data_IF_382234122119
#
_entry.id   IF_382234122119
#
_cell.length_a   1.000
_cell.length_b   1.000
_cell.length_c   1.000
_cell.angle_alpha   90.00
_cell.angle_beta   90.00
_cell.angle_gamma   90.00
#
_symmetry.space_group_name_H-M   'P 1'
#
loop_
_entity.id
_entity.type
_entity.pdbx_description
1 polymer ?
#
# COMPACT_ATOMS: atom_id res chain seq x y z
N UNK A 1 -51.53 2.31 -2.65
CA UNK A 1 -51.14 0.45 -2.56
C UNK A 1 -50.11 0.54 -3.29
N UNK A 2 -49.24 0.61 -2.39
CA UNK A 2 -47.11 0.95 -2.67
C UNK A 2 -46.79 -1.21 -2.33
N UNK A 3 -46.40 -1.26 -4.30
CA UNK A 3 -45.79 -2.44 -4.33
C UNK A 3 -44.57 -2.54 -4.07
N UNK A 4 -43.75 -2.42 -3.06
CA UNK A 4 -42.57 -2.27 -2.63
C UNK A 4 -41.84 -3.87 -3.51
N UNK A 5 -41.07 -3.68 -4.70
CA UNK A 5 -40.66 -4.75 -5.25
C UNK A 5 -39.36 -5.39 -4.64
N UNK A 6 -39.04 -5.85 -3.58
CA UNK A 6 -37.91 -6.30 -2.88
C UNK A 6 -37.07 -6.93 -4.09
N UNK A 7 -35.94 -6.19 -4.30
CA UNK A 7 -34.77 -6.70 -5.14
C UNK A 7 -34.22 -7.66 -3.80
N UNK A 8 -33.92 -8.97 -4.80
CA UNK A 8 -33.36 -9.74 -3.58
C UNK A 8 -31.86 -9.60 -3.88
N UNK A 9 -31.95 -9.50 -2.27
CA UNK A 9 -30.02 -9.99 -2.49
C UNK A 9 -29.70 -11.23 -2.29
N UNK A 10 -29.22 -11.26 -3.86
CA UNK A 10 -28.37 -13.19 -4.15
C UNK A 10 -27.12 -13.03 -2.59
N UNK A 11 -27.45 -13.68 -2.06
CA UNK A 11 -26.53 -14.37 -1.14
C UNK A 11 -25.81 -15.17 -2.22
N UNK A 12 -24.33 -14.57 -2.52
CA UNK A 12 -23.37 -15.02 -3.28
C UNK A 12 -23.22 -16.77 -1.40
N UNK A 13 -23.81 -18.00 -2.21
CA UNK A 13 -23.33 -19.13 -1.00
C UNK A 13 -21.58 -19.39 -1.40
N UNK A 14 -20.70 -18.95 -0.28
CA UNK A 14 -19.18 -19.06 -0.06
C UNK A 14 -18.86 -20.46 -0.11
N UNK A 15 -18.93 -21.31 -1.41
CA UNK A 15 -17.73 -22.22 -1.57
C UNK A 15 -16.39 -22.33 -0.97
N UNK A 16 -15.55 -23.54 -0.33
CA UNK A 16 -14.51 -23.72 -0.71
C UNK A 16 -13.64 -23.41 -1.78
N UNK A 17 -12.88 -22.15 -1.61
CA UNK A 17 -11.91 -21.84 -2.43
C UNK A 17 -12.23 -20.04 -3.68
N UNK A 18 -13.38 -19.49 -2.79
CA UNK A 18 -13.87 -18.11 -3.60
C UNK A 18 -12.66 -17.25 -3.77
N UNK A 19 -11.77 -17.07 -4.97
CA UNK A 19 -10.94 -16.24 -5.93
C UNK A 19 -12.02 -15.06 -6.34
N UNK A 20 -12.87 -14.32 -5.59
CA UNK A 20 -13.79 -13.19 -5.85
C UNK A 20 -13.13 -12.20 -6.72
N UNK A 21 -11.61 -12.12 -6.81
CA UNK A 21 -10.86 -11.40 -7.77
C UNK A 21 -10.23 -11.99 -9.26
N UNK A 22 -10.63 -13.14 -8.97
CA UNK A 22 -9.74 -13.79 -10.35
C UNK A 22 -10.22 -13.38 -11.52
N UNK A 23 -9.25 -13.44 -12.29
CA UNK A 23 -8.95 -12.35 -13.65
C UNK A 23 -8.59 -11.39 -13.76
N UNK A 24 -8.76 -10.68 -12.62
CA UNK A 24 -8.49 -9.09 -12.53
C UNK A 24 -6.99 -8.76 -12.31
N UNK A 25 -6.58 -8.09 -12.51
CA UNK A 25 -5.07 -7.76 -12.75
C UNK A 25 -4.72 -6.47 -12.08
N UNK A 26 -3.51 -6.13 -11.01
CA UNK A 26 -3.43 -5.22 -10.25
C UNK A 26 -1.98 -4.37 -10.52
N UNK A 27 -2.53 -3.54 -10.69
CA UNK A 27 -0.27 -2.63 -11.05
C UNK A 27 -0.45 -1.86 -9.57
N UNK A 28 0.30 -2.70 -8.78
CA UNK A 28 0.77 -2.12 -7.33
C UNK A 28 2.39 -1.13 -7.83
N UNK A 29 1.71 0.32 -7.59
CA UNK A 29 3.09 0.83 -7.72
C UNK A 29 3.59 1.38 -6.08
N UNK A 30 2.42 0.78 -5.16
CA UNK A 30 3.03 1.24 -3.47
C UNK A 30 4.05 1.32 -3.00
N UNK A 31 4.54 1.63 -2.04
CA UNK A 31 5.64 1.39 -0.84
C UNK A 31 5.37 1.25 0.46
N UNK A 32 5.85 0.63 0.87
CA UNK A 32 6.29 0.65 2.84
C UNK A 32 5.19 -0.19 3.10
N UNK A 33 3.73 0.29 3.45
CA UNK A 33 2.35 -0.62 4.20
C UNK A 33 1.25 -0.55 3.71
N UNK A 34 0.87 0.89 3.73
CA UNK A 34 -0.77 1.07 3.28
C UNK A 34 -2.11 0.76 2.11
N UNK A 35 -0.13 0.81 1.39
CA UNK A 35 -0.78 0.48 -0.44
C UNK A 35 -0.23 -1.38 -0.31
N UNK A 36 1.22 -1.40 0.01
CA UNK A 36 1.67 -3.01 -0.09
C UNK A 36 0.20 -3.95 0.38
N UNK A 37 -0.26 -3.38 1.37
CA UNK A 37 -1.34 -4.20 3.06
C UNK A 37 -2.60 -4.68 1.91
N UNK A 38 -3.13 -2.66 1.33
CA UNK A 38 -4.60 -2.89 0.33
C UNK A 38 -4.08 -3.83 -1.08
N UNK A 39 -3.29 -4.14 -1.59
CA UNK A 39 -2.85 -4.76 -2.80
C UNK A 39 -2.73 -6.39 -2.03
N UNK A 40 -1.80 -6.35 -1.18
CA UNK A 40 -2.00 -7.71 -0.66
C UNK A 40 -2.88 -8.55 -0.23
N UNK A 41 -4.33 -7.81 0.50
CA UNK A 41 -6.00 -8.14 0.52
C UNK A 41 -6.00 -8.75 -1.01
N UNK A 42 -5.91 -7.53 -2.19
CA UNK A 42 -6.01 -8.20 -3.75
C UNK A 42 -5.96 -9.45 -4.14
N UNK A 43 -4.69 -9.01 -4.05
CA UNK A 43 -4.00 -10.92 -4.14
C UNK A 43 -4.52 -11.75 -3.34
N UNK A 44 -4.47 -11.41 -2.13
CA UNK A 44 -5.22 -12.66 -1.47
C UNK A 44 -6.98 -12.96 -2.01
N UNK A 45 -7.51 -12.34 -2.19
CA UNK A 45 -8.61 -12.69 -2.84
C UNK A 45 -8.71 -13.06 -4.54
N UNK A 46 -7.52 -13.48 -4.79
CA UNK A 46 -7.22 -14.18 -6.12
C UNK A 46 -6.86 -13.10 -7.55
N UNK A 47 -6.44 -11.58 -7.43
CA UNK A 47 -5.98 -11.18 -7.83
C UNK A 47 -4.82 -11.25 -8.75
N UNK A 48 -4.56 -10.85 -9.62
CA UNK A 48 -2.93 -11.18 -10.41
C UNK A 48 -2.43 -9.58 -10.30
N UNK A 49 -1.70 -9.46 -9.31
CA UNK A 49 -0.27 -8.28 -8.69
C UNK A 49 0.86 -8.11 -8.78
N UNK A 50 0.71 -7.14 -9.96
CA UNK A 50 2.10 -6.69 -10.55
C UNK A 50 2.84 -5.55 -9.67
N UNK A 51 3.61 -5.75 -8.59
CA UNK A 51 3.98 -4.97 -7.98
C UNK A 51 5.84 -4.50 -8.90
N UNK A 52 5.94 -3.07 -8.78
CA UNK A 52 6.69 -2.49 -9.82
C UNK A 52 7.80 -2.02 -8.46
N UNK A 53 9.29 -2.28 -8.65
CA UNK A 53 9.93 -2.04 -7.58
C UNK A 53 11.10 -1.28 -8.54
N UNK A 54 11.92 -0.64 -7.38
CA UNK A 54 12.76 0.26 -7.84
C UNK A 54 14.21 -0.73 -8.13
N UNK A 55 15.15 -0.89 -9.56
CA UNK A 55 16.16 -1.53 -9.51
C UNK A 55 17.11 -1.15 -8.26
N UNK A 56 18.18 -2.13 -7.68
CA UNK A 56 18.82 -3.22 -6.84
C UNK A 56 18.17 -2.73 -5.45
N UNK A 57 17.22 -1.70 -5.24
CA UNK A 57 16.81 -1.70 -3.64
C UNK A 57 15.80 -2.01 -3.54
N UNK A 58 14.69 -1.84 -4.39
CA UNK A 58 13.50 -2.16 -4.59
C UNK A 58 12.32 -1.20 -3.34
N UNK A 59 11.49 -1.91 -2.85
CA UNK A 59 10.71 -1.24 -1.38
C UNK A 59 12.20 -1.21 -0.58
N UNK A 60 11.53 0.17 0.29
CA UNK A 60 12.17 0.28 1.44
C UNK A 60 12.15 -0.79 2.49
N UNK A 61 10.91 -1.16 2.51
CA UNK A 61 10.66 -2.36 3.49
C UNK A 61 10.96 -3.89 3.73
N UNK A 62 11.97 -4.27 2.21
CA UNK A 62 12.69 -5.29 2.18
C UNK A 62 13.85 -4.78 2.83
N UNK A 63 14.81 -3.81 3.02
CA UNK A 63 15.76 -3.98 4.11
C UNK A 63 15.50 -3.42 5.44
N UNK A 64 14.18 -3.48 5.78
CA UNK A 64 13.49 -2.89 7.32
C UNK A 64 13.43 -3.90 8.09
N UNK A 65 14.37 -4.72 8.68
CA UNK A 65 14.43 -5.53 9.78
C UNK A 65 15.60 -5.06 10.96
N UNK A 66 15.61 -6.21 11.90
CA UNK A 66 15.42 -7.33 12.17
C UNK A 66 13.72 -7.79 12.37
N UNK A 67 13.13 -8.57 11.92
CA UNK A 67 13.99 -10.30 11.61
C UNK A 67 13.80 -10.08 10.05
N UNK A 68 14.99 -11.00 9.79
CA UNK A 68 15.13 -11.38 8.44
C UNK A 68 14.90 -12.81 8.29
N UNK A 69 14.38 -12.82 6.61
CA UNK A 69 14.25 -14.31 6.15
C UNK A 69 15.20 -14.75 4.82
N UNK A 70 16.52 -15.52 5.10
CA UNK A 70 17.21 -15.08 4.05
C UNK A 70 17.75 -13.17 4.31
N UNK A 71 17.22 -13.29 2.64
CA UNK A 71 17.99 -11.66 2.39
C UNK A 71 16.86 -10.58 2.38
N UNK A 72 15.71 -11.32 3.13
CA UNK A 72 14.87 -10.37 3.05
C UNK A 72 14.01 -9.68 4.27
N UNK A 73 13.81 -8.40 4.69
CA UNK A 73 12.99 -8.41 5.70
C UNK A 73 11.52 -9.09 5.99
N UNK A 74 10.91 -9.62 7.15
CA UNK A 74 9.11 -10.08 7.19
C UNK A 74 8.54 -9.03 7.43
N UNK A 75 8.66 -7.76 7.39
CA UNK A 75 7.95 -6.45 7.05
C UNK A 75 7.62 -6.86 5.59
N UNK A 76 9.06 -6.99 4.85
CA UNK A 76 7.93 -7.23 3.40
C UNK A 76 7.58 -7.95 2.92
N UNK A 77 7.80 -9.29 3.96
CA UNK A 77 7.20 -10.74 3.51
C UNK A 77 5.74 -10.50 3.92
N UNK A 78 5.73 -9.98 5.08
CA UNK A 78 4.02 -9.72 5.45
C UNK A 78 3.00 -9.13 4.93
N UNK A 79 3.59 -8.21 4.02
CA UNK A 79 2.83 -7.51 3.02
C UNK A 79 2.77 -7.52 1.66
N UNK A 80 3.68 -8.23 1.15
CA UNK A 80 3.84 -8.40 -0.59
C UNK A 80 3.91 -9.93 -0.82
N UNK A 81 3.20 -10.65 0.04
CA UNK A 81 2.50 -12.29 -0.46
C UNK A 81 1.75 -12.27 -1.87
N UNK A 82 1.66 -13.28 -2.73
CA UNK A 82 0.93 -13.09 -3.58
C UNK A 82 0.82 -12.07 -4.78
N UNK A 83 2.43 -11.53 -4.66
CA UNK A 83 2.62 -10.15 -5.71
C UNK A 83 3.59 -11.07 -6.44
N UNK A 84 3.60 -10.87 -7.73
CA UNK A 84 4.99 -10.25 -8.99
C UNK A 84 5.32 -9.40 -8.73
N UNK A 85 7.28 -9.23 -8.69
CA UNK A 85 7.75 -8.38 -8.61
C UNK A 85 8.34 -7.89 -9.79
N UNK A 86 8.39 -6.57 -10.47
CA UNK A 86 9.68 -6.56 -11.36
C UNK A 86 10.45 -5.10 -11.15
N UNK A 87 11.41 -5.02 -11.65
CA UNK A 87 12.43 -4.25 -11.13
C UNK A 87 12.09 -2.61 -12.70
N UNK A 88 11.54 -1.72 -12.06
CA UNK A 88 11.37 -0.89 -13.54
C UNK A 88 12.45 1.00 -12.95
N UNK A 89 12.97 1.17 -13.51
CA UNK A 89 13.61 2.70 -13.31
C UNK A 89 12.42 3.64 -13.36
N UNK A 90 11.85 4.50 -12.63
CA UNK A 90 10.63 5.49 -13.24
C UNK A 90 11.55 6.54 -13.62
N UNK A 91 12.48 6.94 -13.22
CA UNK A 91 13.47 8.25 -13.88
C UNK A 91 13.77 7.94 -15.05
N UNK A 92 14.03 6.48 -15.83
CA UNK A 92 14.29 6.72 -16.87
C UNK A 92 12.95 6.74 -17.67
N UNK A 93 12.67 7.38 -19.46
CA UNK A 93 11.67 7.34 -19.89
C UNK A 93 11.30 6.16 -20.35
N UNK A 94 11.74 5.32 -20.44
CA UNK A 94 11.68 3.89 -21.19
C UNK A 94 11.20 3.07 -20.09
N UNK A 95 11.16 3.20 -17.82
CA UNK A 95 10.90 2.81 -17.52
C UNK A 95 9.24 3.53 -17.15
N UNK A 96 9.16 4.71 -17.74
CA UNK A 96 7.65 5.49 -17.44
C UNK A 96 6.84 4.65 -19.14
N UNK A 97 6.97 4.43 -20.09
CA UNK A 97 6.56 3.85 -21.33
C UNK A 97 6.51 2.68 -20.97
N UNK A 98 7.25 1.50 -19.39
CA UNK A 98 6.71 0.31 -19.35
C UNK A 98 5.87 0.52 -18.35
N UNK A 99 5.63 0.93 -17.25
CA UNK A 99 4.50 1.17 -16.99
C UNK A 99 3.25 1.28 -17.62
N UNK A 100 3.34 2.28 -18.25
CA UNK A 100 2.26 2.66 -19.10
C UNK A 100 1.51 1.68 -20.08
N UNK A 101 2.82 1.02 -20.18
CA UNK A 101 1.97 -0.24 -20.92
C UNK A 101 1.45 -1.55 -20.07
N UNK A 102 1.75 -1.63 -19.09
CA UNK A 102 1.53 -2.37 -17.66
C UNK A 102 -0.03 -2.07 -17.33
N UNK A 103 -0.29 -0.62 -17.43
CA UNK A 103 -1.54 -0.22 -17.05
C UNK A 103 -2.47 -0.31 -18.01
N UNK A 104 -2.15 -0.48 -19.71
CA UNK A 104 -3.07 -0.42 -20.19
C UNK A 104 -3.40 -2.15 -20.65
N UNK A 105 -2.91 -2.91 -19.14
CA UNK A 105 -3.45 -4.15 -19.48
C UNK A 105 -3.77 -4.42 -18.22
N UNK A 106 -4.13 -4.14 -16.95
CA UNK A 106 -4.14 -4.20 -16.25
C UNK A 106 -5.43 -3.48 -15.42
N UNK A 107 -6.19 -3.81 -14.91
CA UNK A 107 -7.92 -3.35 -14.62
C UNK A 107 -7.99 -2.42 -13.33
N UNK A 108 -6.90 -2.41 -12.54
CA UNK A 108 -6.72 -1.35 -11.33
C UNK A 108 -4.95 -1.05 -11.13
N UNK A 109 -4.73 0.11 -10.81
CA UNK A 109 -3.83 0.53 -10.66
C UNK A 109 -3.96 1.47 -8.96
N UNK A 110 -2.70 1.08 -8.55
CA UNK A 110 -2.62 1.94 -6.56
C UNK A 110 -1.33 1.81 -6.63
N UNK A 111 -1.61 3.36 -6.11
CA UNK A 111 0.01 4.18 -5.85
C UNK A 111 -0.33 4.87 -4.32
N UNK A 112 0.68 4.97 -3.92
CA UNK A 112 1.14 5.77 -2.55
C UNK A 112 1.86 7.46 -2.70
N UNK A 113 2.40 7.81 -4.07
CA UNK A 113 2.81 8.49 -3.55
C UNK A 113 2.73 10.02 -3.43
N UNK A 114 3.56 10.91 -3.52
CA UNK A 114 2.81 12.48 -2.98
C UNK A 114 1.98 13.12 -4.07
N UNK A 115 0.86 13.50 -3.41
CA UNK A 115 -0.12 14.42 -5.09
C UNK A 115 0.69 14.64 -5.85
N UNK A 116 0.50 14.71 -7.06
CA UNK A 116 0.56 15.12 -8.30
C UNK A 116 2.44 14.62 -8.67
N UNK A 117 2.94 13.59 -7.76
CA UNK A 117 4.44 13.14 -8.39
C UNK A 117 4.66 12.51 -9.59
N UNK A 118 3.44 11.48 -9.57
CA UNK A 118 3.07 10.81 -10.92
C UNK A 118 2.24 11.56 -12.17
N UNK A 119 1.76 12.34 -12.02
CA UNK A 119 1.03 13.16 -13.08
C UNK A 119 2.25 13.94 -13.41
N UNK A 120 3.57 14.38 -12.98
CA UNK A 120 4.77 15.08 -13.82
C UNK A 120 5.04 13.98 -14.39
N UNK A 121 5.13 12.26 -14.61
CA UNK A 121 5.74 11.95 -15.31
C UNK A 121 4.92 11.00 -16.19
N UNK A 122 3.68 11.38 -16.20
CA UNK A 122 2.43 11.35 -17.58
C UNK A 122 2.03 9.95 -16.70
N UNK A 123 2.18 9.29 -15.60
CA UNK A 123 1.32 8.15 -14.76
C UNK A 123 0.28 8.56 -13.63
N UNK A 124 -0.27 9.88 -14.08
CA UNK A 124 -0.65 10.22 -13.69
C UNK A 124 -2.79 9.84 -14.00
N UNK A 125 -3.70 9.79 -13.45
CA UNK A 125 -4.93 9.22 -13.70
C UNK A 125 -5.52 9.97 -14.73
N UNK A 126 -5.14 11.32 -15.44
CA UNK A 126 -5.40 12.07 -16.21
C UNK A 126 -4.85 11.51 -17.44
N UNK A 127 -3.54 11.06 -18.05
CA UNK A 127 -3.04 10.48 -18.44
C UNK A 127 -3.06 9.16 -18.80
N UNK A 128 -3.05 8.14 -17.97
CA UNK A 128 -3.54 6.69 -17.90
C UNK A 128 -5.14 6.15 -18.23
N UNK A 129 -5.76 7.54 -17.87
CA UNK A 129 -7.24 7.17 -17.92
C UNK A 129 -7.10 7.22 -19.74
N UNK A 130 -6.69 8.11 -20.08
CA UNK A 130 -6.39 7.87 -22.06
C UNK A 130 -5.90 7.21 -22.46
N UNK A 131 -5.57 6.09 -21.98
CA UNK A 131 -4.15 5.04 -22.35
C UNK A 131 -5.44 3.87 -22.17
N UNK A 132 -6.46 4.12 -20.75
CA UNK A 132 -7.02 2.99 -20.36
C UNK A 132 -8.52 3.34 -19.59
N UNK A 133 -9.23 3.73 -20.62
CA UNK A 133 -10.50 4.21 -20.15
C UNK A 133 -11.22 3.51 -19.12
N UNK A 134 -11.17 2.44 -18.79
CA UNK A 134 -11.71 1.48 -17.98
C UNK A 134 -10.81 1.24 -16.61
N UNK A 135 -9.60 1.61 -16.43
CA UNK A 135 -8.54 1.69 -15.33
C UNK A 135 -9.23 2.03 -14.27
N UNK A 136 -9.02 1.25 -13.25
CA UNK A 136 -9.64 2.11 -11.70
C UNK A 136 -8.04 2.49 -10.62
N UNK A 137 -7.88 3.72 -10.90
CA UNK A 137 -7.17 4.40 -10.38
C UNK A 137 -6.93 4.92 -8.99
N UNK A 138 -6.11 4.13 -8.07
CA UNK A 138 -6.02 4.64 -6.56
C UNK A 138 -5.34 5.16 -5.91
N UNK A 139 -5.20 6.12 -5.55
CA UNK A 139 -4.30 6.97 -4.95
C UNK A 139 -4.65 6.80 -3.45
N UNK A 140 -3.17 6.70 -2.22
CA UNK A 140 -3.51 6.82 -1.16
C UNK A 140 -2.05 7.78 -0.30
N UNK A 141 -2.78 8.86 -0.18
CA UNK A 141 -1.93 9.40 0.51
C UNK A 141 -2.55 9.99 2.01
N UNK A 142 -1.19 10.60 2.58
CA UNK A 142 -1.31 10.92 4.31
C UNK A 142 -2.60 11.62 4.61
N UNK A 143 -2.64 12.50 3.75
CA UNK A 143 -3.43 14.13 4.32
C UNK A 143 -4.53 14.25 2.91
N UNK A 144 -4.80 13.57 2.23
CA UNK A 144 -5.24 13.29 1.22
C UNK A 144 -4.55 14.11 -0.16
N UNK A 145 -5.94 14.12 -1.48
CA UNK A 145 -5.25 14.73 -2.82
C UNK A 145 -5.10 16.13 -2.59
N UNK A 146 -6.05 16.29 -1.77
CA UNK A 146 -6.71 18.36 -1.88
C UNK A 146 -5.85 18.87 -0.53
N UNK A 147 -5.84 20.10 -0.29
CA UNK A 147 -5.45 20.42 0.85
C UNK A 147 -4.45 21.23 1.34
N UNK A 148 -4.25 22.05 2.36
CA UNK A 148 -2.44 22.80 2.45
C UNK A 148 -1.81 21.83 3.25
N UNK A 149 -2.26 20.71 3.57
CA UNK A 149 -1.38 19.37 4.27
C UNK A 149 -0.91 18.36 2.70
N UNK A 150 -1.79 18.31 1.54
CA UNK A 150 -1.65 17.08 0.64
C UNK A 150 -0.07 16.66 0.24
N UNK A 151 0.67 18.06 0.28
CA UNK A 151 2.08 17.75 -0.47
C UNK A 151 3.32 17.51 0.83
N UNK A 152 2.54 17.22 2.50
CA UNK A 152 3.10 16.78 3.30
C UNK A 152 3.30 15.10 3.11
N UNK A 153 4.89 15.02 3.66
CA UNK A 153 4.71 13.79 3.48
C UNK A 153 3.66 13.03 5.39
N UNK A 154 3.02 11.92 4.54
CA UNK A 154 2.73 11.50 5.53
C UNK A 154 3.10 9.90 6.64
N UNK A 155 3.02 9.75 7.47
CA UNK A 155 4.00 8.57 8.26
C UNK A 155 3.04 8.56 9.03
N UNK A 156 3.02 6.87 9.74
CA UNK A 156 2.19 6.04 11.12
C UNK A 156 1.86 7.01 11.99
N UNK A 157 3.14 7.52 12.74
CA UNK A 157 3.39 8.02 13.53
C UNK A 157 2.96 9.69 13.72
N UNK A 158 3.13 10.34 12.86
CA UNK A 158 2.18 11.29 12.37
C UNK A 158 1.12 11.71 12.57
N UNK A 159 0.36 10.93 11.55
CA UNK A 159 -0.74 10.73 11.68
C UNK A 159 -1.70 9.91 12.87
N UNK A 160 -1.07 9.51 13.51
CA UNK A 160 -1.25 9.01 15.38
C UNK A 160 -1.22 9.99 16.05
N UNK A 161 -0.08 10.95 16.05
CA UNK A 161 -0.11 12.40 16.76
C UNK A 161 -1.08 13.40 16.73
N UNK A 162 -1.33 13.70 15.18
CA UNK A 162 -2.50 14.35 15.17
C UNK A 162 -4.41 14.11 15.25
N UNK A 163 -4.21 12.61 14.94
CA UNK A 163 -5.30 12.25 15.02
C UNK A 163 -5.97 12.19 16.92
N UNK A 164 -4.53 12.96 17.20
CA UNK A 164 -5.21 12.78 19.23
C UNK A 164 -5.09 10.86 19.59
N UNK A 165 -4.73 10.19 18.92
CA UNK A 165 -4.50 8.73 19.05
C UNK A 165 -3.11 8.97 20.70
N UNK A 166 -2.23 9.70 20.12
CA UNK A 166 -1.07 9.59 20.83
C UNK A 166 -0.97 10.13 22.65
N UNK A 167 -2.32 10.90 22.70
CA UNK A 167 -2.92 11.67 23.41
C UNK A 167 -3.87 11.04 24.56
N UNK A 168 -4.47 9.78 23.92
CA UNK A 168 -5.71 9.14 24.74
C UNK A 168 -4.80 7.84 24.82
N UNK A 169 -3.65 7.95 24.45
CA UNK A 169 -2.89 6.21 24.47
C UNK A 169 -1.84 6.13 25.56
N UNK A 170 -2.11 5.82 26.31
CA UNK A 170 -0.36 5.89 27.45
C UNK A 170 -1.29 5.85 28.49
N UNK A 171 -0.26 5.51 29.94
CA UNK A 171 0.01 5.87 31.31
C UNK A 171 -0.66 7.19 31.68
N UNK A 172 -1.69 7.33 32.73
CA UNK A 172 -1.40 8.93 32.87
C UNK A 172 -0.51 9.67 33.25
N UNK A 173 -0.24 10.61 33.45
CA UNK A 173 0.68 11.81 33.36
C UNK A 173 1.16 11.54 34.69
N UNK A 174 2.39 11.21 34.59
CA UNK A 174 3.32 10.73 35.94
C UNK A 174 4.04 9.65 35.90
N UNK A 175 3.33 8.14 35.28
CA UNK A 175 3.99 7.42 35.32
C UNK A 175 4.28 6.69 33.72
N UNK A 176 5.83 6.77 33.55
CA UNK A 176 6.76 6.84 32.97
C UNK A 176 6.94 7.08 31.18
N UNK A 177 7.28 7.85 30.67
CA UNK A 177 7.84 6.90 29.17
C UNK A 177 6.76 7.60 28.02
N UNK A 178 7.53 8.99 27.14
CA UNK A 178 6.42 9.18 25.87
C UNK A 178 5.76 7.95 25.28
N UNK A 179 4.95 8.06 24.07
CA UNK A 179 3.94 6.98 23.61
C UNK A 179 5.17 6.48 22.67
N UNK A 180 5.87 7.46 22.74
CA UNK A 180 7.02 7.08 21.33
C UNK A 180 8.04 5.81 21.88
N UNK A 181 8.14 5.70 22.95
CA UNK A 181 9.41 4.82 23.94
C UNK A 181 8.47 3.80 24.06
N UNK A 182 6.94 3.34 23.77
CA UNK A 182 6.20 1.74 23.74
C UNK A 182 6.49 1.20 22.12
N UNK A 183 6.63 2.22 20.98
CA UNK A 183 6.31 2.55 19.58
C UNK A 183 7.98 1.61 19.51
N UNK A 184 8.69 2.51 19.71
CA UNK A 184 10.16 2.07 19.79
C UNK A 184 10.70 1.00 20.73
N UNK A 185 9.84 0.38 21.56
CA UNK A 185 10.31 -0.29 22.62
C UNK A 185 9.64 -1.58 21.79
N UNK A 186 8.96 -1.80 21.59
CA UNK A 186 8.39 -2.86 20.45
C UNK A 186 9.23 -3.04 19.23
N UNK A 187 9.96 -2.48 18.09
CA UNK A 187 11.22 -2.11 17.38
C UNK A 187 12.69 -2.75 17.84
N UNK A 188 12.85 -2.14 19.04
CA UNK A 188 13.79 -2.38 19.78
C UNK A 188 13.86 -3.73 20.95
N UNK A 189 12.82 -4.70 21.30
CA UNK A 189 12.92 -5.60 21.73
C UNK A 189 14.09 -6.75 20.71
N UNK A 190 13.98 -6.44 19.88
CA UNK A 190 15.03 -6.76 18.49
C UNK A 190 16.54 -6.49 18.99
N UNK A 191 17.32 -5.74 19.25
CA UNK A 191 18.38 -5.28 19.89
C UNK A 191 19.05 -5.57 20.93
N UNK A 192 18.16 -6.50 21.55
CA UNK A 192 18.83 -6.58 22.90
C UNK A 192 19.25 -8.02 23.14
N UNK A 193 18.66 -8.98 21.88
CA UNK A 193 19.16 -10.41 22.31
C UNK A 193 21.12 -10.58 21.72
N UNK A 194 21.52 -10.90 22.69
CA UNK A 194 23.23 -10.87 21.98
C UNK A 194 23.97 -10.85 23.57
N UNK A 195 24.52 -11.92 24.07
CA UNK A 195 25.52 -11.67 24.87
C UNK A 195 25.65 -11.28 26.22
N UNK A 196 24.93 -12.82 26.81
CA UNK A 196 25.52 -13.24 28.12
C UNK A 196 25.30 -15.06 28.07
#
# INVERSE_FOLDING_TARGET
MFALRMMGFHVFSAGPGLRPLEGIRVLDLTRVLAGPFATMILGDLGAEVIKVERPDVGDDTRAWGPPFVANESVYFLSVNRNKKSVCVDLKHPSGVTIVQELAQRCDVLVENFLPGKLDKMSLGYEDLSRLNPQLIYCSISGYGQSGPRSQTPGYDSIASAMSGMMHITGPEVGCSGPVLDLFWSSLCFKSTGGTQ
#
